data_IF_265595793345
#
_entry.id   IF_265595793345
#
_cell.length_a   1.000
_cell.length_b   1.000
_cell.length_c   1.000
_cell.angle_alpha   90.00
_cell.angle_beta   90.00
_cell.angle_gamma   90.00
#
_symmetry.space_group_name_H-M   'P 1'
#
loop_
_entity.id
_entity.type
_entity.pdbx_description
1 polymer ?
#
# COMPACT_ATOMS: atom_id res chain seq x y z
N UNK A 1 5.95 -15.91 34.47
CA UNK A 1 7.01 -14.35 34.28
C UNK A 1 7.88 -14.31 33.07
N UNK A 2 7.01 -14.03 32.05
CA UNK A 2 7.95 -13.65 30.39
C UNK A 2 8.80 -12.33 31.43
N UNK A 3 9.72 -12.90 31.96
CA UNK A 3 11.40 -11.76 31.17
C UNK A 3 11.18 -10.40 30.46
N UNK A 4 10.81 -9.86 30.70
CA UNK A 4 11.14 -8.30 29.58
C UNK A 4 12.76 -8.33 30.10
N UNK A 5 13.24 -8.08 28.60
CA UNK A 5 14.53 -7.35 28.68
C UNK A 5 14.60 -6.51 29.08
N UNK A 6 16.04 -6.52 29.39
CA UNK A 6 16.46 -5.01 30.16
C UNK A 6 16.55 -3.94 29.07
N UNK A 7 16.76 -4.23 27.88
CA UNK A 7 17.41 -3.38 26.87
C UNK A 7 16.75 -3.80 25.27
N UNK A 8 16.82 -3.11 24.29
CA UNK A 8 16.29 -3.44 22.83
C UNK A 8 17.09 -2.34 22.13
N UNK A 9 17.53 -3.40 21.08
CA UNK A 9 18.40 -3.05 20.45
C UNK A 9 17.72 -2.11 19.21
N UNK A 10 18.28 -0.90 18.57
CA UNK A 10 17.35 -0.27 17.39
C UNK A 10 18.56 0.10 16.68
N UNK A 11 18.04 -0.05 15.16
CA UNK A 11 18.68 1.28 14.50
C UNK A 11 18.67 2.04 15.16
N UNK A 12 19.36 3.82 14.81
CA UNK A 12 19.70 4.82 15.50
C UNK A 12 20.05 5.64 14.54
N UNK A 13 20.01 6.99 14.27
CA UNK A 13 20.97 7.82 14.01
C UNK A 13 21.38 8.64 15.53
N UNK A 14 22.45 8.33 15.03
CA UNK A 14 23.61 8.82 16.55
C UNK A 14 23.67 10.60 16.53
N UNK A 15 24.64 10.64 17.29
CA UNK A 15 25.09 12.64 17.84
C UNK A 15 24.94 13.39 15.96
N UNK A 16 26.05 12.40 15.06
CA UNK A 16 25.87 12.94 13.91
C UNK A 16 25.33 12.17 13.22
N UNK A 17 24.13 12.34 12.97
CA UNK A 17 23.23 11.61 12.34
C UNK A 17 23.29 10.51 11.53
N UNK A 18 24.29 9.55 11.45
CA UNK A 18 24.78 8.47 10.80
C UNK A 18 24.14 7.35 11.80
N UNK A 19 23.57 6.43 10.82
CA UNK A 19 22.77 5.18 11.29
C UNK A 19 23.46 4.00 11.85
N UNK A 20 23.38 3.60 12.77
CA UNK A 20 24.38 2.74 14.35
C UNK A 20 23.25 1.67 14.66
N UNK A 21 23.46 0.79 14.78
CA UNK A 21 22.95 0.14 16.14
C UNK A 21 23.55 0.62 17.55
N UNK A 22 22.44 0.81 18.22
CA UNK A 22 22.27 1.25 19.47
C UNK A 22 21.50 0.52 20.49
N UNK A 23 21.79 0.35 21.81
CA UNK A 23 21.25 -0.45 23.28
C UNK A 23 20.36 0.56 23.00
N UNK A 24 18.97 0.30 23.41
CA UNK A 24 17.78 1.42 24.26
C UNK A 24 17.29 0.89 25.24
N UNK A 25 17.07 1.09 26.70
CA UNK A 25 16.18 0.83 27.12
C UNK A 25 15.35 -0.06 27.19
N UNK A 26 14.29 -1.25 27.47
CA UNK A 26 13.15 -1.73 27.17
C UNK A 26 12.54 -1.04 27.53
N UNK A 27 11.47 -1.13 26.17
CA UNK A 27 9.96 -0.01 26.60
C UNK A 27 8.99 -0.35 27.51
N UNK A 28 8.57 0.50 28.51
CA UNK A 28 7.91 0.17 29.21
C UNK A 28 6.32 0.67 28.45
N UNK A 29 5.50 0.03 28.96
CA UNK A 29 4.26 -0.10 28.44
C UNK A 29 3.53 1.42 29.16
N UNK A 30 2.81 2.42 28.77
CA UNK A 30 1.82 3.85 29.29
C UNK A 30 0.55 3.04 28.88
N UNK A 31 -0.04 3.89 29.64
CA UNK A 31 -1.43 3.60 29.85
C UNK A 31 -2.45 3.42 28.66
N UNK A 32 -2.71 2.59 27.80
CA UNK A 32 -3.16 2.22 27.21
C UNK A 32 -2.66 2.06 25.71
N UNK A 33 -1.40 1.66 25.99
CA UNK A 33 0.05 0.95 25.13
C UNK A 33 0.08 -0.53 25.05
N UNK A 34 0.79 -1.22 24.29
CA UNK A 34 0.57 -2.28 24.19
C UNK A 34 2.34 -2.85 23.84
N UNK A 35 2.77 -3.74 24.96
CA UNK A 35 4.42 -4.01 25.02
C UNK A 35 4.38 -4.78 23.46
N UNK A 36 5.09 -4.96 22.76
CA UNK A 36 5.22 -6.11 21.29
C UNK A 36 6.74 -6.01 21.33
N UNK A 37 6.59 -7.55 20.73
CA UNK A 37 8.34 -8.55 20.10
C UNK A 37 7.94 -7.56 18.60
N UNK A 38 8.88 -7.22 18.00
CA UNK A 38 9.08 -7.14 16.88
C UNK A 38 9.34 -8.62 16.42
N UNK A 39 9.03 -8.55 15.29
CA UNK A 39 9.31 -9.82 14.33
C UNK A 39 9.75 -9.35 12.75
N UNK A 40 9.13 -8.35 12.15
CA UNK A 40 9.16 -7.51 11.34
C UNK A 40 8.95 -6.13 11.17
N UNK A 41 9.59 -5.20 10.16
CA UNK A 41 9.84 -4.15 10.18
C UNK A 41 9.67 -3.41 9.04
N UNK A 42 9.00 -2.55 8.47
CA UNK A 42 9.46 -2.48 6.96
C UNK A 42 10.49 -1.08 6.85
N UNK A 43 11.21 -1.33 5.37
CA UNK A 43 12.30 -0.29 5.52
C UNK A 43 11.35 1.03 4.46
N UNK A 44 12.03 2.02 4.78
CA UNK A 44 11.12 3.13 3.84
C UNK A 44 11.92 4.32 3.17
N UNK A 45 12.12 4.50 2.31
CA UNK A 45 12.90 6.02 1.83
C UNK A 45 12.78 7.12 3.05
N UNK A 46 11.77 7.29 3.58
CA UNK A 46 11.34 8.19 4.74
C UNK A 46 12.01 7.89 5.87
N UNK A 47 12.61 7.02 6.35
CA UNK A 47 13.34 6.62 7.34
C UNK A 47 15.02 7.92 7.44
N UNK A 48 15.42 7.15 5.90
CA UNK A 48 16.81 8.60 5.66
C UNK A 48 16.05 9.98 5.69
N UNK A 49 14.96 10.41 4.38
CA UNK A 49 14.78 11.52 4.41
C UNK A 49 14.50 12.06 5.45
N UNK A 50 13.79 11.86 6.52
CA UNK A 50 13.04 12.52 7.80
C UNK A 50 14.55 12.97 8.44
N UNK A 51 15.35 12.02 8.57
CA UNK A 51 16.79 12.03 9.43
C UNK A 51 17.75 13.60 8.65
N UNK A 52 17.48 13.22 7.51
CA UNK A 52 18.46 14.56 6.22
C UNK A 52 17.63 15.68 6.56
N UNK A 53 16.23 15.77 6.66
CA UNK A 53 15.33 16.76 6.34
C UNK A 53 15.36 17.70 7.51
N UNK A 54 15.20 17.24 8.58
CA UNK A 54 14.72 17.41 10.03
C UNK A 54 15.88 17.60 10.86
N UNK A 55 17.24 16.79 9.97
CA UNK A 55 18.36 17.41 10.67
C UNK A 55 18.12 16.12 12.41
N UNK A 56 17.80 15.52 12.38
CA UNK A 56 17.60 14.19 13.26
C UNK A 56 18.59 13.89 13.89
N UNK A 57 18.97 13.61 15.42
CA UNK A 57 20.01 13.27 15.52
C UNK A 57 19.56 12.84 17.11
N UNK A 58 19.97 11.75 17.64
CA UNK A 58 19.76 11.09 18.87
C UNK A 58 18.27 10.20 18.30
N UNK A 59 18.21 9.60 17.28
CA UNK A 59 16.78 9.21 17.13
C UNK A 59 16.46 7.78 16.82
N UNK A 60 15.56 6.61 17.43
CA UNK A 60 15.19 5.81 17.11
C UNK A 60 14.59 5.71 15.37
N UNK A 61 14.32 4.70 14.50
CA UNK A 61 14.23 4.96 12.93
C UNK A 61 12.90 3.90 13.44
N UNK A 62 12.62 4.03 11.92
CA UNK A 62 11.50 2.71 11.88
C UNK A 62 9.93 3.37 11.91
N UNK A 63 8.76 2.89 11.21
CA UNK A 63 7.66 3.70 11.16
C UNK A 63 6.58 2.45 10.89
N UNK A 64 6.87 1.02 10.13
CA UNK A 64 5.94 -0.01 10.21
C UNK A 64 6.41 -0.93 11.23
N UNK A 65 5.75 -2.03 11.34
CA UNK A 65 5.97 -3.44 12.11
C UNK A 65 4.66 -4.64 11.88
N UNK A 66 5.73 -5.60 12.34
CA UNK A 66 4.69 -7.00 12.78
C UNK A 66 5.23 -7.18 13.56
N UNK A 67 4.55 -7.64 14.95
CA UNK A 67 5.18 -8.51 15.94
C UNK A 67 4.08 -9.26 17.03
N UNK A 68 4.62 -9.51 18.09
CA UNK A 68 3.87 -9.99 19.24
C UNK A 68 3.47 -9.70 20.26
N UNK A 69 1.91 -9.44 20.20
CA UNK A 69 2.11 -8.93 21.86
C UNK A 69 2.83 -9.54 23.27
N UNK A 70 3.24 -8.93 24.49
CA UNK A 70 3.46 -9.55 25.48
C UNK A 70 2.40 -9.30 26.47
N UNK A 71 2.49 -10.26 27.87
CA UNK A 71 1.90 -9.73 28.94
C UNK A 71 2.47 -8.43 29.30
N UNK A 72 1.19 -7.95 29.73
CA UNK A 72 1.44 -6.68 30.50
C UNK A 72 0.81 -6.34 31.92
N UNK A 73 0.85 -6.16 32.83
CA UNK A 73 -0.35 -5.38 33.79
C UNK A 73 -1.02 -5.19 33.62
N UNK A 74 -1.51 -4.15 32.42
CA UNK A 74 -1.80 -3.28 31.61
C UNK A 74 -3.18 -3.53 30.45
N UNK A 75 -2.59 -5.02 30.12
CA UNK A 75 -3.00 -5.77 28.96
C UNK A 75 -4.39 -5.77 28.66
N UNK A 76 -4.66 -6.02 29.84
CA UNK A 76 -6.61 -6.31 29.64
C UNK A 76 -7.41 -5.27 29.77
N UNK A 77 -6.50 -3.82 29.63
CA UNK A 77 -7.23 -2.88 29.20
C UNK A 77 -6.99 -2.20 27.65
N UNK A 78 -6.48 -3.16 26.81
CA UNK A 78 -6.65 -3.13 25.64
C UNK A 78 -7.33 -4.53 24.78
N UNK A 79 -7.59 -4.23 23.40
CA UNK A 79 -8.29 -5.26 22.80
C UNK A 79 -7.30 -6.45 22.52
N UNK A 80 -6.21 -6.40 22.82
CA UNK A 80 -5.44 -7.53 22.64
C UNK A 80 -5.19 -8.36 23.74
N UNK A 81 -4.89 -9.90 23.27
CA UNK A 81 -4.16 -10.74 24.30
C UNK A 81 -2.67 -11.24 24.72
N UNK A 82 -2.10 -11.51 24.93
CA UNK A 82 -0.52 -11.99 25.01
C UNK A 82 -0.44 -13.28 24.15
N UNK A 83 0.53 -12.79 23.23
CA UNK A 83 0.91 -13.74 21.57
C UNK A 83 -0.02 -13.27 20.71
N UNK A 84 -1.22 -12.17 20.67
CA UNK A 84 -1.84 -11.85 19.21
C UNK A 84 -0.37 -11.38 18.61
N UNK A 85 -0.55 -12.03 17.48
CA UNK A 85 -0.05 -11.52 15.94
C UNK A 85 -0.74 -9.94 15.97
N UNK A 86 0.30 -9.19 15.99
CA UNK A 86 -0.16 -7.40 15.15
C UNK A 86 0.61 -6.82 14.27
N UNK A 87 0.12 -5.76 13.36
CA UNK A 87 0.65 -5.31 12.56
C UNK A 87 0.25 -3.73 12.92
N UNK A 88 1.23 -2.41 12.55
CA UNK A 88 0.79 -1.02 12.52
C UNK A 88 1.45 -0.61 11.97
N UNK A 89 1.03 0.84 12.02
CA UNK A 89 2.06 1.87 11.45
C UNK A 89 2.27 3.03 12.50
N UNK A 90 3.16 3.50 13.17
CA UNK A 90 3.92 4.79 13.65
C UNK A 90 4.10 5.64 12.84
N UNK A 91 3.72 6.67 13.16
CA UNK A 91 4.07 8.09 12.67
C UNK A 91 5.05 8.57 12.84
N UNK A 92 5.91 9.23 12.20
CA UNK A 92 7.39 9.84 12.38
C UNK A 92 7.12 10.70 12.38
N UNK A 93 8.55 11.66 13.60
CA UNK A 93 8.32 12.87 14.53
C UNK A 93 9.11 13.48 14.94
N UNK A 94 9.30 14.89 15.28
CA UNK A 94 10.67 15.51 15.56
C UNK A 94 11.00 14.99 17.51
N UNK A 95 9.24 15.17 17.87
CA UNK A 95 9.36 14.34 19.42
C UNK A 95 9.02 13.03 19.16
N UNK A 96 8.85 12.34 18.74
CA UNK A 96 8.59 11.17 18.55
C UNK A 96 9.33 10.33 20.22
N UNK A 97 8.89 9.53 20.58
CA UNK A 97 9.42 8.74 22.03
C UNK A 97 9.44 7.36 21.14
N UNK A 98 11.30 7.34 21.65
CA UNK A 98 11.97 5.91 20.98
C UNK A 98 11.41 4.73 21.34
N UNK A 99 10.48 4.29 22.28
CA UNK A 99 9.74 3.49 22.56
C UNK A 99 8.43 2.95 21.03
N UNK A 100 8.49 4.02 20.47
CA UNK A 100 7.41 3.95 19.35
C UNK A 100 8.36 3.64 17.86
N UNK A 101 9.42 3.68 17.87
CA UNK A 101 10.10 3.71 16.77
C UNK A 101 10.28 2.18 16.17
N UNK A 102 9.98 1.97 15.25
CA UNK A 102 9.71 0.07 14.68
C UNK A 102 11.28 -0.52 14.41
N UNK A 103 11.63 -0.11 14.39
CA UNK A 103 13.74 -0.58 13.70
C UNK A 103 14.21 -1.03 15.32
N UNK A 104 13.31 -1.49 16.60
CA UNK A 104 14.21 -2.68 17.40
C UNK A 104 13.28 -3.71 17.82
N UNK A 105 14.01 -3.85 18.72
CA UNK A 105 13.38 -5.55 18.71
C UNK A 105 12.15 -5.86 19.67
N UNK A 106 12.07 -4.56 20.47
CA UNK A 106 10.61 -4.52 21.45
C UNK A 106 10.31 -2.89 21.17
N UNK A 107 9.13 -2.89 21.26
CA UNK A 107 7.74 -1.15 21.00
C UNK A 107 7.06 -0.98 22.04
N UNK A 108 6.64 -0.25 22.51
CA UNK A 108 5.13 -0.15 23.00
C UNK A 108 4.47 1.19 22.26
N UNK A 109 3.40 0.87 22.08
CA UNK A 109 2.91 1.78 20.97
C UNK A 109 1.07 1.78 21.90
N UNK A 110 0.41 2.85 21.21
CA UNK A 110 -1.48 2.84 21.59
C UNK A 110 -1.43 1.84 20.71
N UNK A 111 -2.31 0.59 21.88
CA UNK A 111 -3.24 -0.15 21.04
C UNK A 111 -4.26 -0.29 19.96
N UNK A 112 -4.31 1.08 19.66
CA UNK A 112 -4.99 1.62 18.55
C UNK A 112 -4.41 2.11 17.16
N UNK A 113 -2.92 1.87 17.06
CA UNK A 113 -2.48 1.91 16.12
C UNK A 113 -1.72 0.91 15.83
N UNK A 114 -2.24 -0.36 16.02
CA UNK A 114 -2.29 -1.75 15.51
C UNK A 114 -3.70 -2.42 15.09
N UNK A 115 -3.43 -3.40 14.66
CA UNK A 115 -4.79 -4.35 14.21
C UNK A 115 -3.89 -5.86 14.17
N UNK A 116 -4.92 -7.13 14.35
CA UNK A 116 -4.67 -8.49 14.60
C UNK A 116 -4.19 -8.36 13.10
N UNK A 117 -3.54 -9.05 12.99
CA UNK A 117 -3.06 -9.81 11.52
C UNK A 117 -3.44 -11.26 11.40
N UNK A 118 -4.49 -11.65 10.20
CA UNK A 118 -5.12 -12.81 9.94
C UNK A 118 -4.57 -13.78 10.28
N UNK A 119 -4.66 -14.81 10.55
CA UNK A 119 -3.77 -16.52 10.66
C UNK A 119 -3.29 -16.54 9.33
N UNK A 120 -3.86 -16.51 8.03
CA UNK A 120 -4.09 -16.73 6.85
C UNK A 120 -2.26 -15.68 6.41
N UNK A 121 -2.34 -14.67 7.20
CA UNK A 121 -1.21 -13.88 6.55
C UNK A 121 0.18 -14.14 6.72
N UNK A 122 1.19 -14.14 6.12
CA UNK A 122 2.57 -13.85 6.38
C UNK A 122 3.25 -13.20 7.50
N UNK A 123 3.32 -13.15 8.89
CA UNK A 123 3.74 -12.08 9.74
C UNK A 123 5.07 -11.13 8.82
N UNK A 124 5.55 -11.19 7.62
CA UNK A 124 6.62 -10.09 7.10
C UNK A 124 5.52 -9.57 6.42
N UNK A 125 4.78 -9.97 5.88
CA UNK A 125 3.70 -9.13 4.44
C UNK A 125 2.51 -8.24 5.46
N UNK A 126 2.64 -8.62 6.67
CA UNK A 126 1.79 -7.58 7.53
C UNK A 126 2.44 -6.24 8.03
N UNK A 127 4.11 -6.22 8.16
CA UNK A 127 5.08 -5.71 8.06
C UNK A 127 5.17 -4.97 7.69
N UNK A 128 4.26 -4.71 6.29
CA UNK A 128 4.76 -3.71 5.07
C UNK A 128 2.79 -3.71 4.42
N UNK A 129 2.92 -1.75 4.32
CA UNK A 129 1.78 -1.70 4.82
C UNK A 129 0.43 -1.98 3.78
N UNK A 130 -0.81 -2.09 4.24
CA UNK A 130 -1.96 -2.78 4.05
C UNK A 130 -2.38 -2.65 2.38
N UNK A 131 -1.54 -3.23 1.46
CA UNK A 131 -2.51 -3.15 0.36
C UNK A 131 -3.86 -4.14 -0.12
N UNK A 132 -4.73 -3.70 0.13
CA UNK A 132 -6.06 -4.01 -0.13
C UNK A 132 -6.64 -4.05 -1.53
N UNK A 133 -7.17 -5.29 -1.90
CA UNK A 133 -7.39 -5.44 -3.24
C UNK A 133 -8.85 -6.00 -3.36
N UNK A 134 -9.88 -5.81 -4.48
CA UNK A 134 -11.06 -5.83 -4.78
C UNK A 134 -10.74 -6.95 -6.04
N UNK A 135 -11.02 -8.12 -6.38
CA UNK A 135 -10.31 -8.63 -7.70
C UNK A 135 -11.27 -10.09 -7.58
N UNK A 136 -11.48 -10.62 -8.32
CA UNK A 136 -11.84 -12.37 -8.46
C UNK A 136 -11.18 -13.27 -8.14
N UNK A 137 -11.59 -14.09 -7.22
CA UNK A 137 -11.14 -15.02 -6.62
C UNK A 137 -9.95 -15.68 -7.53
N UNK A 138 -9.85 -15.87 -8.53
CA UNK A 138 -8.93 -16.66 -9.29
C UNK A 138 -7.64 -15.90 -9.11
N UNK A 139 -7.85 -15.04 -9.34
CA UNK A 139 -6.65 -13.73 -9.44
C UNK A 139 -6.00 -13.72 -7.69
N UNK A 140 -6.21 -14.00 -6.88
CA UNK A 140 -5.74 -13.55 -5.44
C UNK A 140 -4.52 -14.08 -5.07
N UNK A 141 -4.07 -14.99 -5.52
CA UNK A 141 -3.02 -15.43 -5.16
C UNK A 141 -1.78 -15.28 -6.13
N UNK A 142 -1.91 -14.62 -7.67
CA UNK A 142 -1.52 -13.83 -8.34
C UNK A 142 -1.12 -12.09 -7.60
N UNK A 143 -2.67 -11.54 -6.96
CA UNK A 143 -2.00 -10.14 -6.69
C UNK A 143 -1.76 -9.88 -5.27
N UNK A 144 -1.20 -11.34 -4.33
CA UNK A 144 -0.64 -11.31 -2.97
C UNK A 144 0.87 -11.75 -3.40
N UNK A 145 1.23 -12.64 -4.81
CA UNK A 145 2.85 -12.27 -4.74
C UNK A 145 3.03 -10.87 -5.37
N UNK A 146 2.01 -10.35 -5.97
CA UNK A 146 2.77 -8.65 -6.35
C UNK A 146 2.39 -7.96 -5.08
N UNK A 147 2.01 -8.14 -3.62
CA UNK A 147 2.57 -7.49 -2.67
C UNK A 147 0.90 -6.86 -1.98
N UNK A 148 -0.24 -7.43 -2.87
CA UNK A 148 -1.81 -7.66 -1.84
C UNK A 148 -1.25 -8.02 -0.64
N UNK A 149 -1.83 -7.15 0.31
CA UNK A 149 -2.17 -8.20 2.04
C UNK A 149 -2.97 -8.91 2.20
N UNK A 150 -3.94 -8.56 1.34
CA UNK A 150 -5.74 -9.12 1.27
C UNK A 150 -6.51 -8.53 -0.01
N UNK A 151 -7.06 -9.95 -0.10
CA UNK A 151 -7.92 -9.77 -1.13
C UNK A 151 -9.54 -10.12 -1.08
N UNK A 152 -10.31 -9.50 -1.88
CA UNK A 152 -11.76 -9.82 -1.70
C UNK A 152 -12.17 -10.34 -2.75
N UNK A 153 -12.90 -11.11 -3.13
CA UNK A 153 -14.18 -11.66 -4.25
C UNK A 153 -15.12 -10.14 -4.63
N UNK A 154 -15.24 -10.16 -5.99
CA UNK A 154 -15.81 -8.72 -6.19
C UNK A 154 -17.86 -9.40 -6.34
N UNK A 155 -17.73 -10.52 -6.55
CA UNK A 155 -18.97 -11.41 -6.97
C UNK A 155 -19.26 -12.32 -5.37
N UNK A 156 -18.66 -11.69 -4.14
CA UNK A 156 -18.84 -12.23 -3.01
C UNK A 156 -20.32 -11.03 -2.20
N UNK A 157 -21.34 -11.41 -1.93
CA UNK A 157 -22.66 -10.53 -1.51
C UNK A 157 -22.49 -10.02 -0.61
N UNK A 158 -21.25 -10.02 0.17
CA UNK A 158 -20.62 -9.44 1.92
C UNK A 158 -19.31 -8.80 1.47
N UNK A 159 -18.60 -8.73 -0.30
CA UNK A 159 -18.10 -8.24 0.11
C UNK A 159 -17.37 -6.94 0.25
N UNK A 160 -18.69 -5.48 0.85
CA UNK A 160 -18.59 -4.80 1.23
C UNK A 160 -18.45 -4.41 2.70
N UNK A 161 -18.87 -5.72 2.99
CA UNK A 161 -18.85 -5.24 4.86
C UNK A 161 -17.63 -5.94 5.23
N UNK A 162 -17.35 -6.92 4.95
CA UNK A 162 -15.58 -7.67 5.14
C UNK A 162 -14.59 -6.32 4.22
N UNK A 163 -14.56 -5.42 3.62
CA UNK A 163 -13.60 -4.37 3.14
C UNK A 163 -13.94 -3.67 4.10
N UNK A 164 -14.96 -3.21 4.40
CA UNK A 164 -15.40 -1.99 5.44
C UNK A 164 -14.66 -2.33 7.36
N UNK A 165 -14.97 -3.81 7.24
CA UNK A 165 -14.58 -4.08 8.25
C UNK A 165 -12.87 -4.36 8.47
N UNK A 166 -11.87 -4.73 7.45
CA UNK A 166 -10.44 -4.60 6.79
C UNK A 166 -10.17 -3.11 6.62
N UNK A 167 -10.78 -1.95 6.41
CA UNK A 167 -10.47 -0.87 6.73
C UNK A 167 -11.04 0.00 7.71
N UNK A 168 -11.82 -1.08 9.15
CA UNK A 168 -12.47 0.27 10.23
C UNK A 168 -11.25 0.62 10.77
N UNK A 169 -10.30 -0.02 10.83
CA UNK A 169 -9.21 0.54 12.04
C UNK A 169 -8.24 0.66 11.66
N UNK A 170 -8.04 1.77 9.90
CA UNK A 170 -6.69 2.34 9.37
C UNK A 170 -6.63 3.48 9.85
N UNK A 171 -5.68 4.01 10.27
CA UNK A 171 -5.20 5.02 10.81
C UNK A 171 -4.50 6.09 9.94
N UNK A 172 -5.21 7.25 10.05
CA UNK A 172 -4.23 7.91 8.66
C UNK A 172 -4.16 7.93 7.48
N UNK A 173 -4.43 8.44 6.54
CA UNK A 173 -4.60 8.37 4.91
C UNK A 173 -4.79 6.96 4.38
N UNK A 174 -5.95 6.71 3.99
CA UNK A 174 -6.74 6.12 3.04
C UNK A 174 -6.58 6.56 1.74
N UNK A 175 -5.35 5.52 0.87
CA UNK A 175 -5.34 6.15 -0.61
C UNK A 175 -6.28 4.79 -0.91
N UNK A 176 -7.19 5.64 -2.17
CA UNK A 176 -7.96 4.55 -3.09
C UNK A 176 -7.79 4.89 -4.70
N UNK A 177 -7.74 3.69 -5.07
CA UNK A 177 -7.23 3.58 -6.43
C UNK A 177 -8.18 3.03 -7.44
N UNK A 178 -9.09 3.33 -8.46
CA UNK A 178 -10.07 2.71 -9.07
C UNK A 178 -8.87 2.63 -10.41
N UNK A 179 -8.96 1.24 -10.29
CA UNK A 179 -8.10 1.07 -11.42
C UNK A 179 -8.74 -0.11 -12.56
N UNK A 180 -10.07 0.07 -12.65
CA UNK A 180 -10.69 -0.47 -13.52
C UNK A 180 -11.75 0.16 -14.60
N UNK A 181 -12.31 1.52 -13.55
CA UNK A 181 -12.59 2.90 -14.52
C UNK A 181 -13.86 2.16 -15.31
N UNK A 182 -14.80 1.27 -14.69
CA UNK A 182 -15.88 0.77 -15.06
C UNK A 182 -16.89 2.54 -15.29
N UNK A 183 -17.48 2.98 -16.31
CA UNK A 183 -18.86 3.56 -16.24
C UNK A 183 -20.10 3.00 -16.44
N UNK A 184 -19.83 1.55 -16.15
CA UNK A 184 -21.34 0.83 -16.52
C UNK A 184 -21.55 0.15 -15.22
N UNK A 185 -22.93 -0.08 -14.94
CA UNK A 185 -23.72 -0.72 -13.67
C UNK A 185 -22.79 -1.55 -13.60
N UNK A 186 -21.82 -2.25 -12.47
CA UNK A 186 -21.84 -1.53 -10.92
C UNK A 186 -20.53 -0.01 -11.73
N UNK A 187 -20.70 0.68 -11.47
CA UNK A 187 -19.77 2.16 -11.33
C UNK A 187 -18.57 1.49 -10.46
N UNK A 188 -17.15 1.27 -10.92
CA UNK A 188 -15.68 1.03 -10.10
C UNK A 188 -15.89 2.24 -9.26
N UNK A 189 -15.83 3.30 -9.20
CA UNK A 189 -16.16 4.73 -8.36
C UNK A 189 -16.88 4.08 -7.43
N UNK A 190 -17.81 3.80 -7.60
CA UNK A 190 -19.36 4.13 -6.51
C UNK A 190 -18.77 2.79 -5.88
N UNK A 191 -18.33 1.82 -6.34
CA UNK A 191 -18.19 0.29 -5.24
C UNK A 191 -16.65 0.35 -5.08
N UNK A 192 -15.67 1.53 -5.07
CA UNK A 192 -15.09 1.88 -4.02
C UNK A 192 -14.99 2.71 -3.08
N UNK A 193 -15.85 3.45 -3.19
CA UNK A 193 -16.25 4.44 -2.25
C UNK A 193 -17.51 3.80 -1.57
N UNK A 194 -18.12 3.04 -1.63
CA UNK A 194 -19.03 2.30 -0.76
C UNK A 194 -18.08 1.28 -0.29
N UNK A 195 -16.80 0.83 -0.07
CA UNK A 195 -16.14 -0.15 0.79
C UNK A 195 -15.33 0.76 1.35
N UNK A 196 -14.91 1.77 1.57
CA UNK A 196 -13.89 2.73 2.62
C UNK A 196 -15.10 3.23 3.74
N UNK A 197 -14.74 2.92 4.82
CA UNK A 197 -15.45 2.92 5.93
C UNK A 197 -15.37 4.80 5.91
N UNK A 198 -16.20 5.48 6.38
CA UNK A 198 -16.08 6.78 7.19
C UNK A 198 -14.62 7.27 7.55
N UNK A 199 -13.72 8.05 6.83
CA UNK A 199 -12.97 8.36 7.61
C UNK A 199 -12.18 9.88 7.23
N UNK A 200 -11.76 10.67 7.95
CA UNK A 200 -11.37 11.55 7.65
C UNK A 200 -10.40 12.11 6.66
N UNK A 201 -9.83 11.24 6.34
CA UNK A 201 -8.47 11.52 5.40
C UNK A 201 -8.53 10.20 4.02
N UNK A 202 -9.37 10.24 3.22
CA UNK A 202 -9.33 9.84 2.00
C UNK A 202 -9.12 10.03 0.37
N UNK A 203 -7.96 9.96 0.19
CA UNK A 203 -7.71 10.15 -1.43
C UNK A 203 -7.92 8.89 -2.12
N UNK A 204 -9.08 9.06 -2.82
CA UNK A 204 -9.58 8.42 -4.19
C UNK A 204 -8.41 8.82 -5.13
N UNK A 205 -8.22 7.90 -6.43
CA UNK A 205 -7.93 7.91 -7.66
C UNK A 205 -8.35 7.53 -8.47
N UNK A 206 -8.43 7.49 -9.97
CA UNK A 206 -8.64 6.72 -10.86
C UNK A 206 -8.26 6.87 -12.37
N UNK A 207 -7.90 5.72 -12.66
CA UNK A 207 -8.02 5.91 -14.22
C UNK A 207 -8.65 6.51 -15.58
N UNK A 208 -10.00 7.25 -14.97
CA UNK A 208 -11.58 7.73 -15.64
C UNK A 208 -10.42 9.33 -15.92
N UNK A 209 -11.19 9.60 -17.04
CA UNK A 209 -10.98 11.19 -17.45
C UNK A 209 -11.76 11.89 -17.33
N UNK A 210 -12.91 11.52 -16.83
CA UNK A 210 -14.66 12.01 -16.14
C UNK A 210 -14.41 11.77 -15.12
N UNK A 211 -13.91 11.53 -13.76
CA UNK A 211 -14.11 11.03 -12.85
C UNK A 211 -15.33 11.95 -11.53
N UNK A 212 -15.99 10.75 -10.68
CA UNK A 212 -16.16 11.45 -9.73
C UNK A 212 -15.63 12.36 -9.24
N UNK A 213 -16.81 13.14 -8.27
CA UNK A 213 -16.15 14.49 -7.10
C UNK A 213 -15.12 13.68 -6.10
N UNK A 214 -14.19 14.65 -6.35
CA UNK A 214 -12.79 13.87 -5.22
C UNK A 214 -12.15 12.92 -5.60
N UNK A 215 -11.82 12.87 -6.43
CA UNK A 215 -11.42 11.55 -7.13
C UNK A 215 -10.22 12.49 -8.12
N UNK A 216 -9.15 12.24 -7.67
CA UNK A 216 -7.79 12.49 -8.33
C UNK A 216 -7.84 11.66 -9.84
N UNK A 217 -7.63 12.41 -11.15
CA UNK A 217 -7.21 11.77 -12.27
C UNK A 217 -5.44 11.34 -12.38
N UNK A 218 -5.40 9.90 -12.84
CA UNK A 218 -3.78 9.47 -13.40
C UNK A 218 -4.57 9.18 -14.69
N UNK A 219 -3.12 10.08 -15.13
CA UNK A 219 -2.77 9.88 -16.83
C UNK A 219 -1.94 9.04 -16.97
N UNK A 220 -2.03 8.59 -18.38
CA UNK A 220 -0.89 7.37 -18.61
C UNK A 220 0.14 8.33 -19.28
N UNK A 221 0.35 9.54 -19.85
CA UNK A 221 1.21 10.62 -20.12
C UNK A 221 1.30 12.35 -19.75
N UNK A 222 2.24 12.94 -19.21
CA UNK A 222 2.31 13.99 -19.02
C UNK A 222 3.00 14.90 -19.58
N UNK A 223 4.18 14.60 -20.75
CA UNK A 223 5.54 15.28 -21.43
C UNK A 223 4.57 16.34 -22.55
N UNK A 224 3.29 16.14 -22.86
CA UNK A 224 2.90 17.28 -23.63
C UNK A 224 1.11 17.97 -23.19
N UNK A 225 0.69 18.31 -23.76
CA UNK A 225 -0.75 18.86 -23.88
C UNK A 225 -1.74 18.10 -24.34
N UNK A 226 -2.52 17.48 -23.72
CA UNK A 226 -3.91 16.49 -23.76
C UNK A 226 -4.91 17.55 -24.29
N UNK A 227 -5.29 17.44 -25.23
CA UNK A 227 -6.49 17.94 -25.60
C UNK A 227 -7.60 17.15 -26.16
N UNK A 228 -8.82 16.71 -25.98
CA UNK A 228 -10.01 15.50 -26.62
C UNK A 228 -10.66 16.39 -26.54
N UNK A 229 -11.41 16.51 -28.12
CA UNK A 229 -12.78 16.80 -28.45
C UNK A 229 -13.73 15.61 -28.31
N UNK A 230 -14.70 15.13 -27.62
CA UNK A 230 -15.35 14.29 -27.41
C UNK A 230 -16.80 14.53 -28.41
N UNK A 231 -17.48 13.64 -28.64
CA UNK A 231 -17.96 13.65 -29.91
C UNK A 231 -19.50 14.35 -29.32
N UNK A 232 -19.92 14.48 -27.91
CA UNK A 232 -21.05 15.91 -27.44
C UNK A 232 -20.42 17.09 -27.57
N UNK A 233 -19.38 17.29 -27.90
CA UNK A 233 -18.90 18.64 -28.09
C UNK A 233 -18.47 19.56 -26.93
N UNK A 234 -17.94 18.71 -26.20
CA UNK A 234 -17.30 18.58 -24.66
C UNK A 234 -16.04 18.87 -25.20
N UNK A 235 -15.19 19.46 -24.69
CA UNK A 235 -13.42 19.54 -24.70
C UNK A 235 -12.92 19.43 -23.63
N UNK A 236 -12.12 18.28 -22.95
CA UNK A 236 -11.32 18.24 -22.15
C UNK A 236 -9.84 18.77 -22.44
N UNK A 237 -9.28 19.85 -21.80
CA UNK A 237 -7.48 20.10 -21.68
C UNK A 237 -6.91 19.75 -20.32
N UNK A 238 -5.60 19.06 -20.33
CA UNK A 238 -4.74 18.93 -19.53
C UNK A 238 -3.52 19.09 -19.86
N UNK A 239 -3.11 20.54 -19.39
CA UNK A 239 -1.96 21.20 -19.52
C UNK A 239 -0.45 20.20 -19.39
N UNK A 240 0.16 20.28 -20.10
CA UNK A 240 1.90 19.29 -19.96
C UNK A 240 2.11 19.46 -18.35
N UNK A 241 2.77 18.34 -17.61
CA UNK A 241 3.25 18.37 -15.96
C UNK A 241 4.94 17.79 -17.00
N UNK A 242 5.66 18.54 -16.73
CA UNK A 242 6.79 17.65 -16.73
C UNK A 242 7.13 17.30 -15.62
N UNK A 243 6.98 17.60 -14.37
CA UNK A 243 7.65 17.14 -13.31
C UNK A 243 7.17 15.91 -13.22
N UNK A 244 5.57 15.81 -13.46
CA UNK A 244 4.53 14.59 -13.33
C UNK A 244 5.15 13.49 -14.29
N UNK A 245 5.73 13.61 -15.51
CA UNK A 245 6.59 13.44 -16.55
C UNK A 245 7.42 12.82 -16.04
N UNK A 246 8.35 13.05 -15.33
CA UNK A 246 9.75 12.62 -15.05
C UNK A 246 9.20 11.39 -13.91
N UNK A 247 8.52 12.26 -13.03
CA UNK A 247 8.31 10.58 -11.74
C UNK A 247 7.65 9.49 -12.71
N UNK A 248 6.76 9.31 -13.89
CA UNK A 248 6.02 8.38 -14.50
C UNK A 248 7.38 7.90 -15.52
N UNK A 249 7.96 8.49 -15.94
CA UNK A 249 9.34 7.87 -16.53
C UNK A 249 10.26 7.03 -16.25
N UNK A 250 10.80 7.59 -15.09
CA UNK A 250 11.76 6.67 -13.80
C UNK A 250 10.83 5.66 -13.21
N UNK A 251 9.72 5.96 -13.16
CA UNK A 251 9.24 4.49 -12.21
C UNK A 251 8.93 3.29 -13.52
N UNK A 252 8.43 4.09 -14.74
CA UNK A 252 8.72 3.15 -16.19
C UNK A 252 9.98 2.40 -16.02
N UNK A 253 10.98 3.25 -16.38
CA UNK A 253 12.28 2.49 -16.70
C UNK A 253 13.00 1.87 -15.19
N UNK A 254 12.70 1.92 -14.06
CA UNK A 254 12.77 0.99 -13.38
C UNK A 254 11.77 -0.44 -13.16
N UNK A 255 10.84 -0.30 -13.28
CA UNK A 255 10.28 -1.27 -13.81
C UNK A 255 10.58 -2.42 -14.84
N UNK A 256 11.49 -1.61 -15.87
CA UNK A 256 12.17 -2.41 -16.96
C UNK A 256 13.44 -2.63 -16.61
N UNK A 257 14.17 -1.93 -15.59
CA UNK A 257 15.46 -2.17 -15.53
C UNK A 257 15.25 -3.68 -14.84
N UNK A 258 14.45 -3.98 -13.53
CA UNK A 258 14.54 -4.85 -12.48
C UNK A 258 13.45 -5.90 -13.15
N UNK A 259 12.77 -6.27 -14.57
CA UNK A 259 11.89 -6.83 -14.47
C UNK A 259 12.71 -8.35 -14.69
N UNK A 260 11.22 -9.22 -14.22
CA UNK A 260 11.59 -10.84 -13.31
C UNK A 260 12.79 -10.84 -12.62
N UNK A 261 13.44 -10.12 -11.84
CA UNK A 261 14.38 -10.00 -10.71
C UNK A 261 13.08 -9.61 -9.41
N UNK A 262 13.25 -7.94 -8.99
CA UNK A 262 12.54 -7.35 -8.10
C UNK A 262 11.46 -6.99 -8.30
N UNK A 263 11.02 -7.03 -9.72
CA UNK A 263 9.86 -6.95 -10.50
C UNK A 263 8.96 -7.98 -11.23
N UNK A 264 7.87 -8.35 -10.21
CA UNK A 264 7.12 -9.71 -11.31
C UNK A 264 6.16 -9.03 -12.39
N UNK A 265 6.53 -9.99 -13.36
CA UNK A 265 6.24 -9.36 -14.72
C UNK A 265 4.61 -9.69 -14.84
N UNK A 266 3.81 -8.30 -15.16
CA UNK A 266 2.59 -8.17 -15.96
C UNK A 266 2.35 -9.56 -16.82
N UNK A 267 1.34 -10.93 -16.95
CA UNK A 267 1.56 -11.91 -17.68
C UNK A 267 1.45 -10.97 -19.45
N UNK A 268 1.93 -11.16 -19.88
CA UNK A 268 1.58 -10.97 -21.30
C UNK A 268 1.73 -11.82 -21.98
N UNK A 269 0.52 -11.41 -23.14
CA UNK A 269 1.04 -12.81 -24.19
C UNK A 269 0.69 -12.16 -25.80
N UNK A 270 1.50 -12.69 -26.54
CA UNK A 270 1.84 -11.84 -27.83
C UNK A 270 1.16 -12.64 -29.02
N UNK A 271 0.32 -12.21 -29.41
CA UNK A 271 -0.72 -12.21 -30.28
C UNK A 271 0.06 -11.96 -31.69
N UNK A 272 0.10 -13.37 -32.48
CA UNK A 272 0.44 -13.18 -33.92
C UNK A 272 -0.46 -13.50 -34.94
N UNK A 273 -0.10 -13.31 -36.24
CA UNK A 273 -1.03 -13.31 -37.44
C UNK A 273 -1.29 -11.87 -38.02
N UNK A 274 -2.09 -12.17 -39.37
CA UNK A 274 -2.45 -11.08 -40.07
C UNK A 274 -3.23 -9.90 -38.92
N UNK A 275 -3.13 -8.80 -39.99
CA UNK A 275 -3.67 -7.26 -39.37
C UNK A 275 -5.34 -7.88 -39.20
N UNK A 276 -6.04 -8.64 -39.72
CA UNK A 276 -7.34 -8.97 -39.23
C UNK A 276 -7.30 -10.16 -38.08
N UNK A 277 -6.58 -10.87 -38.04
CA UNK A 277 -6.40 -11.45 -36.98
C UNK A 277 -5.96 -10.38 -35.21
N UNK A 278 -4.53 -9.45 -35.73
CA UNK A 278 -5.08 -8.33 -35.15
C UNK A 278 -6.40 -7.44 -34.69
N UNK A 279 -6.96 -7.15 -35.64
CA UNK A 279 -8.24 -6.40 -34.99
C UNK A 279 -8.93 -7.16 -34.28
N UNK A 280 -9.23 -8.67 -34.88
CA UNK A 280 -10.06 -9.12 -33.78
C UNK A 280 -9.30 -9.65 -32.14
N UNK A 281 -8.63 -9.45 -32.44
CA UNK A 281 -7.58 -8.95 -30.37
C UNK A 281 -8.26 -7.73 -30.01
N UNK A 282 -8.41 -6.84 -31.19
CA UNK A 282 -8.41 -4.95 -30.13
C UNK A 282 -9.95 -5.59 -29.84
N UNK A 283 -10.78 -6.07 -30.45
CA UNK A 283 -12.11 -6.26 -29.96
C UNK A 283 -12.81 -7.41 -29.31
N UNK A 284 -11.79 -8.18 -29.15
CA UNK A 284 -11.91 -9.17 -28.28
C UNK A 284 -11.44 -8.22 -26.45
N UNK A 285 -10.56 -7.76 -26.70
CA UNK A 285 -10.53 -6.93 -25.67
C UNK A 285 -11.50 -5.87 -24.63
N UNK A 286 -12.07 -5.28 -26.31
CA UNK A 286 -13.23 -4.22 -25.52
C UNK A 286 -14.69 -5.64 -24.11
N UNK A 287 -14.00 -6.89 -24.63
CA UNK A 287 -14.93 -7.87 -23.88
C UNK A 287 -14.32 -8.28 -22.23
N UNK A 288 -13.49 -7.94 -22.06
CA UNK A 288 -12.85 -7.86 -21.17
C UNK A 288 -12.24 -9.40 -20.72
N UNK A 289 -11.75 -9.92 -21.34
CA UNK A 289 -12.16 -12.20 -21.19
C UNK A 289 -11.48 -12.62 -20.38
N UNK A 290 -9.86 -11.78 -20.99
CA UNK A 290 -8.56 -12.54 -20.57
C UNK A 290 -7.65 -11.43 -19.87
N UNK A 291 -7.07 -11.68 -18.82
CA UNK A 291 -6.24 -11.39 -17.91
C UNK A 291 -5.02 -11.32 -18.70
N UNK A 292 -3.88 -9.76 -18.06
CA UNK A 292 -2.77 -9.64 -19.09
C UNK A 292 -3.09 -8.53 -19.95
N UNK A 293 -1.49 -8.43 -20.32
CA UNK A 293 -1.20 -7.91 -21.75
C UNK A 293 -1.58 -8.55 -23.29
N UNK A 294 -2.05 -8.35 -23.71
CA UNK A 294 -2.03 -8.55 -25.68
C UNK A 294 -1.17 -7.74 -26.19
N UNK A 295 -0.18 -8.24 -26.57
CA UNK A 295 1.26 -7.64 -27.40
C UNK A 295 0.37 -7.92 -29.16
N UNK A 296 0.56 -7.03 -29.76
CA UNK A 296 0.71 -7.62 -31.37
C UNK A 296 1.94 -7.84 -31.74
N UNK A 297 2.45 -8.86 -32.49
CA UNK A 297 3.73 -8.84 -32.98
C UNK A 297 3.40 -7.97 -34.06
N UNK A 298 4.75 -7.27 -34.22
CA UNK A 298 4.71 -6.15 -35.41
C UNK A 298 5.85 -6.86 -36.97
N UNK A 299 5.87 -7.24 -38.12
CA UNK A 299 5.15 -6.22 -38.85
C UNK A 299 3.50 -7.16 -38.73
N UNK A 300 2.46 -6.34 -38.89
CA UNK A 300 1.06 -6.90 -39.00
C UNK A 300 1.12 -7.20 -40.47
N UNK A 301 0.91 -8.51 -40.55
CA UNK A 301 0.83 -9.06 -41.80
C UNK A 301 -0.51 -8.86 -42.48
#
# INVERSE_FOLDING_TARGET
MTITPNKSTALYANEVGKIVLHDLPAPEPQEGEVLIKVLYSGVNLSDIRTLQFFGLRNYALGGEFCGRVLETPNLADTPFKAGDLIAGVVIGGINRASRHATHQEYISIPASWAFKVPENVPPSAAAGLGIVVIASAKRHEFLKQLGATQCFDYHDENVVDKFKTALRETKGTIWGFDAFGSVANPVSQDVLASVIPPHDKVRPATVLLSPHDGFEITMGGRNFDIDFDLPDGTRLFFPKDLEAADRMWRAVRWVLEHYGTENVPTPARVAEGSGKDAIQELYKMSEMGNFGKVLLKHPLK
#
